data_IF_586033517315
#
_entry.id   IF_586033517315
#
_cell.length_a   1.000
_cell.length_b   1.000
_cell.length_c   1.000
_cell.angle_alpha   90.00
_cell.angle_beta   90.00
_cell.angle_gamma   90.00
#
_symmetry.space_group_name_H-M   'P 1'
#
loop_
_entity.id
_entity.type
_entity.pdbx_description
1 polymer ?
#
# COMPACT_ATOMS: atom_id res chain seq x y z
N UNK A 1 2.50 -0.67 -5.59
CA UNK A 1 2.17 0.07 -4.19
C UNK A 1 0.45 0.80 -4.94
N UNK A 2 -0.39 1.21 -4.23
CA UNK A 2 -1.63 1.88 -4.66
C UNK A 2 -1.57 3.00 -5.79
N UNK A 3 -2.22 3.12 -6.82
CA UNK A 3 -2.33 4.03 -7.67
C UNK A 3 -3.27 5.05 -6.74
N UNK A 4 -4.52 5.15 -6.14
CA UNK A 4 -5.08 5.86 -5.59
C UNK A 4 -6.03 5.07 -4.96
N UNK A 5 -5.87 5.62 -3.70
CA UNK A 5 -6.77 4.64 -2.55
C UNK A 5 -8.17 5.04 -2.58
N UNK A 6 -8.52 5.53 -3.06
CA UNK A 6 -9.76 5.83 -3.52
C UNK A 6 -10.53 5.91 -5.20
N UNK A 7 -10.31 4.74 -5.77
CA UNK A 7 -10.29 5.30 -6.86
C UNK A 7 -11.59 5.35 -7.76
N UNK A 8 -12.87 5.15 -6.94
CA UNK A 8 -14.42 5.43 -7.00
C UNK A 8 -14.66 6.38 -5.54
N UNK A 9 -15.33 7.17 -5.70
CA UNK A 9 -15.94 8.18 -4.12
C UNK A 9 -16.35 7.24 -3.17
N UNK A 10 -16.42 5.95 -3.15
CA UNK A 10 -17.05 4.89 -2.31
C UNK A 10 -15.55 4.48 -1.66
N UNK A 11 -14.35 4.21 -2.15
CA UNK A 11 -13.47 3.55 -1.52
C UNK A 11 -13.17 2.44 -2.97
N UNK A 12 -12.60 1.05 -2.44
CA UNK A 12 -12.54 0.37 -3.57
C UNK A 12 -13.22 -0.13 -4.76
N UNK A 13 -12.54 -0.03 -6.08
CA UNK A 13 -13.86 -0.63 -7.18
C UNK A 13 -14.35 -2.04 -6.78
N UNK A 14 -15.20 -2.19 -6.96
CA UNK A 14 -16.87 -3.09 -6.75
C UNK A 14 -17.02 -3.38 -5.22
N UNK A 15 -16.67 -3.01 -4.58
CA UNK A 15 -17.24 -3.02 -3.02
C UNK A 15 -18.16 -2.75 -2.85
N UNK A 16 -19.43 -3.30 -2.33
CA UNK A 16 -20.62 -2.93 -1.78
C UNK A 16 -20.71 -1.47 -0.56
N UNK A 17 -20.86 -0.37 -1.04
CA UNK A 17 -20.74 0.35 -0.04
C UNK A 17 -22.23 0.76 0.63
N UNK A 18 -23.00 0.01 0.55
CA UNK A 18 -23.81 0.32 1.38
C UNK A 18 -23.33 -1.01 2.61
N UNK A 19 -22.69 -1.79 2.91
CA UNK A 19 -22.56 -2.46 4.11
C UNK A 19 -21.54 -2.19 4.48
N UNK A 20 -20.02 -1.95 3.28
CA UNK A 20 -18.81 -1.45 3.65
C UNK A 20 -18.13 -0.15 2.93
N UNK A 21 -17.60 0.16 4.15
CA UNK A 21 -16.41 1.30 3.76
C UNK A 21 -15.04 0.56 3.67
N UNK A 22 -14.21 1.14 2.52
CA UNK A 22 -13.58 0.46 1.94
C UNK A 22 -12.27 1.56 1.40
N UNK A 23 -10.84 1.20 1.54
CA UNK A 23 -9.65 1.99 0.96
C UNK A 23 -8.43 1.17 0.84
N UNK A 24 -7.88 1.47 -0.51
CA UNK A 24 -6.76 0.79 -0.70
C UNK A 24 -6.01 1.40 -0.13
N UNK A 25 -4.61 0.43 0.49
CA UNK A 25 -3.56 0.94 1.01
C UNK A 25 -2.00 -0.49 0.62
N UNK A 26 -1.38 0.26 0.53
CA UNK A 26 0.28 -0.47 0.07
C UNK A 26 0.84 -1.55 1.46
N UNK A 27 0.56 -2.95 0.81
CA UNK A 27 1.09 -3.31 2.10
C UNK A 27 2.88 -3.84 2.07
N UNK A 28 3.53 -4.15 2.86
CA UNK A 28 4.87 -4.17 2.80
C UNK A 28 5.48 -5.36 3.06
N UNK A 29 6.47 -5.97 2.28
CA UNK A 29 7.53 -7.45 2.36
C UNK A 29 8.83 -6.63 2.61
N UNK A 30 9.71 -7.73 3.56
CA UNK A 30 10.97 -7.53 3.79
C UNK A 30 11.91 -8.31 2.94
N UNK A 31 12.62 -7.74 2.14
CA UNK A 31 14.22 -8.34 1.41
C UNK A 31 15.70 -8.08 1.89
N UNK A 32 16.57 -9.07 1.94
CA UNK A 32 17.53 -8.93 2.00
C UNK A 32 18.12 -7.86 1.01
N UNK A 33 18.46 -6.45 1.26
CA UNK A 33 19.33 -5.82 0.24
C UNK A 33 20.47 -5.58 0.45
N UNK A 34 22.07 -5.25 -0.17
CA UNK A 34 23.03 -4.40 -0.10
C UNK A 34 22.43 -2.58 0.30
N UNK A 35 22.75 -2.52 1.74
CA UNK A 35 22.58 -1.10 2.58
C UNK A 35 23.54 -0.58 2.59
N UNK A 36 23.65 0.43 3.12
CA UNK A 36 24.71 1.44 3.74
C UNK A 36 24.05 2.25 4.86
N UNK A 37 24.78 2.23 6.07
CA UNK A 37 24.81 2.91 7.43
C UNK A 37 25.87 3.69 7.16
N UNK A 38 25.66 4.80 7.04
CA UNK A 38 27.17 5.74 7.02
C UNK A 38 27.92 5.30 5.97
N UNK A 39 29.11 4.79 6.92
CA UNK A 39 30.42 4.61 5.43
C UNK A 39 30.44 2.96 5.73
N UNK A 40 29.54 2.24 6.07
CA UNK A 40 29.94 0.75 6.41
C UNK A 40 28.15 0.31 5.40
N UNK A 41 28.62 -1.12 4.63
CA UNK A 41 27.79 -2.21 3.79
C UNK A 41 26.93 -2.71 4.63
N UNK A 42 25.74 -3.06 4.69
CA UNK A 42 25.30 -4.31 5.40
C UNK A 42 24.29 -5.10 4.98
#
# INVERSE_FOLDING_TARGET
KCRDPKPVSSGCRGIDSKHWNSYCTTTHTFVKALTMEGKQAA
#
